data_IF_663394322272
#
_entry.id   IF_663394322272
#
_cell.length_a   1.000
_cell.length_b   1.000
_cell.length_c   1.000
_cell.angle_alpha   90.00
_cell.angle_beta   90.00
_cell.angle_gamma   90.00
#
_symmetry.space_group_name_H-M   'P 1'
#
loop_
_entity.id
_entity.type
_entity.pdbx_description
1 polymer ?
#
# COMPACT_ATOMS: atom_id res chain seq x y z
N UNK A 1 -57.23 41.37 24.63
CA UNK A 1 -55.72 41.11 24.62
C UNK A 1 -55.23 39.78 24.84
N UNK A 2 -55.08 39.74 23.36
CA UNK A 2 -53.77 38.98 22.66
C UNK A 2 -53.93 38.41 21.21
N UNK A 3 -52.74 39.69 20.95
CA UNK A 3 -52.19 39.74 19.29
C UNK A 3 -52.22 38.31 18.66
N UNK A 4 -52.83 37.81 18.08
CA UNK A 4 -52.70 37.22 16.80
C UNK A 4 -51.82 37.58 15.80
N UNK A 5 -50.30 36.82 15.72
CA UNK A 5 -49.45 36.93 15.17
C UNK A 5 -49.86 35.56 13.77
N UNK A 6 -50.59 36.60 12.53
CA UNK A 6 -50.13 36.74 11.43
C UNK A 6 -49.28 36.56 10.94
N UNK A 7 -48.61 35.62 10.65
CA UNK A 7 -47.54 35.85 9.88
C UNK A 7 -47.24 34.42 8.95
N UNK A 8 -47.23 33.36 8.77
CA UNK A 8 -46.91 32.36 8.81
C UNK A 8 -47.95 31.57 6.98
N UNK A 9 -46.65 32.32 6.50
CA UNK A 9 -47.19 31.99 4.88
C UNK A 9 -46.89 30.63 4.54
N UNK A 10 -47.79 29.54 3.82
CA UNK A 10 -47.65 28.39 3.94
C UNK A 10 -46.89 27.97 2.68
N UNK A 11 -45.78 26.63 2.54
CA UNK A 11 -44.96 26.01 2.17
C UNK A 11 -45.81 25.59 0.62
N UNK A 12 -45.02 26.47 -0.59
CA UNK A 12 -45.78 26.10 -1.90
C UNK A 12 -45.43 24.09 -2.08
N UNK A 13 -46.23 23.53 -2.88
CA UNK A 13 -45.60 21.98 -3.40
C UNK A 13 -44.60 22.27 -4.32
N UNK A 14 -44.60 23.41 -5.36
CA UNK A 14 -43.67 23.60 -6.09
C UNK A 14 -42.33 23.97 -5.34
N UNK A 15 -42.32 24.76 -4.09
CA UNK A 15 -40.89 24.37 -3.64
C UNK A 15 -40.52 23.14 -3.31
N UNK A 16 -41.44 22.48 -2.84
CA UNK A 16 -40.97 21.47 -2.08
C UNK A 16 -40.18 20.09 -3.56
N UNK A 17 -40.98 20.57 -4.93
CA UNK A 17 -40.94 20.01 -5.86
C UNK A 17 -39.01 20.40 -6.40
N UNK A 18 -38.97 21.70 -6.23
CA UNK A 18 -37.75 22.23 -6.56
C UNK A 18 -36.96 22.19 -6.15
N UNK A 19 -37.15 21.92 -4.59
CA UNK A 19 -35.90 21.68 -3.34
C UNK A 19 -35.56 19.83 -3.95
N UNK A 20 -36.11 18.79 -3.41
CA UNK A 20 -35.86 17.66 -3.84
C UNK A 20 -35.62 17.91 -5.04
N UNK A 21 -35.29 18.21 -6.69
CA UNK A 21 -35.04 18.24 -7.77
C UNK A 21 -33.57 18.52 -7.26
N UNK A 22 -33.26 19.78 -6.56
CA UNK A 22 -31.93 20.35 -6.63
C UNK A 22 -30.84 19.57 -5.73
N UNK A 23 -31.49 18.97 -4.73
CA UNK A 23 -30.83 17.87 -3.35
C UNK A 23 -30.54 16.62 -4.19
N UNK A 24 -31.42 16.24 -5.40
CA UNK A 24 -31.08 14.71 -6.32
C UNK A 24 -29.96 14.93 -7.04
N UNK A 25 -29.76 16.67 -7.92
CA UNK A 25 -28.47 16.57 -8.70
C UNK A 25 -27.40 17.01 -7.97
N UNK A 26 -27.61 17.56 -6.69
CA UNK A 26 -26.47 17.79 -5.73
C UNK A 26 -25.82 16.30 -5.44
N UNK A 27 -26.59 15.88 -4.83
CA UNK A 27 -26.16 14.31 -4.20
C UNK A 27 -25.59 13.79 -5.27
N UNK A 28 -26.09 13.87 -6.36
CA UNK A 28 -25.37 12.52 -7.29
C UNK A 28 -23.87 13.24 -7.81
N UNK A 29 -23.71 14.88 -7.74
CA UNK A 29 -22.42 15.38 -7.81
C UNK A 29 -21.57 15.21 -6.54
N UNK A 30 -21.93 14.66 -5.82
CA UNK A 30 -21.06 15.06 -4.62
C UNK A 30 -20.54 13.32 -4.40
N UNK A 31 -20.82 12.58 -5.10
CA UNK A 31 -20.12 11.04 -4.65
C UNK A 31 -18.89 11.57 -5.22
N UNK A 32 -17.75 11.23 -4.16
CA UNK A 32 -16.14 11.30 -4.49
C UNK A 32 -16.07 9.09 -4.88
N UNK A 33 -15.20 9.90 -6.25
CA UNK A 33 -14.36 8.30 -6.50
C UNK A 33 -13.26 7.70 -5.53
N UNK A 34 -13.68 6.97 -4.63
CA UNK A 34 -13.03 7.14 -3.28
C UNK A 34 -11.97 5.63 -3.79
N UNK A 35 -12.33 4.98 -4.46
CA UNK A 35 -11.59 3.57 -5.28
C UNK A 35 -9.96 4.09 -5.88
N UNK A 36 -9.79 5.10 -6.14
CA UNK A 36 -8.49 4.94 -7.00
C UNK A 36 -7.39 5.72 -6.01
N UNK A 37 -8.13 6.27 -4.91
CA UNK A 37 -7.36 7.50 -3.85
C UNK A 37 -7.28 6.31 -2.89
N UNK A 38 -7.79 5.18 -2.50
CA UNK A 38 -7.15 4.11 -2.02
C UNK A 38 -6.09 3.25 -2.10
N UNK A 39 -6.26 3.08 -3.32
CA UNK A 39 -5.05 2.30 -4.07
C UNK A 39 -3.45 3.19 -4.43
N UNK A 40 -3.83 4.40 -4.82
CA UNK A 40 -2.66 5.42 -4.60
C UNK A 40 -2.22 5.34 -3.28
N UNK A 41 -3.08 5.71 -2.20
CA UNK A 41 -2.43 5.42 -0.62
C UNK A 41 -1.91 4.10 -0.36
N UNK A 42 -2.64 2.95 -0.73
CA UNK A 42 -1.89 1.76 -0.65
C UNK A 42 -0.42 1.56 -1.24
N UNK A 43 -0.22 2.05 -2.36
CA UNK A 43 0.96 1.72 -3.17
C UNK A 43 1.90 2.47 -2.63
N UNK A 44 1.82 3.84 -1.91
CA UNK A 44 2.59 4.76 -1.37
C UNK A 44 2.85 3.41 0.12
N UNK A 45 2.28 3.11 0.64
CA UNK A 45 2.49 2.34 2.07
C UNK A 45 3.07 1.19 1.85
N UNK A 46 3.39 0.18 0.49
CA UNK A 46 4.17 -0.52 -0.32
C UNK A 46 5.61 -0.03 -0.60
N UNK A 47 5.71 1.02 -0.95
CA UNK A 47 6.98 2.32 -1.40
C UNK A 47 7.57 2.38 0.46
N UNK A 48 6.87 3.09 1.19
CA UNK A 48 7.14 3.09 2.57
C UNK A 48 7.71 1.91 3.22
N UNK A 49 7.35 0.63 2.77
CA UNK A 49 8.04 -0.82 3.13
C UNK A 49 9.44 -0.54 3.03
N UNK A 50 8.63 -1.02 1.04
CA UNK A 50 10.45 -1.28 0.55
C UNK A 50 11.70 0.17 1.03
N UNK A 51 11.23 0.92 1.39
CA UNK A 51 12.09 2.24 2.16
C UNK A 51 12.70 2.11 3.28
N UNK A 52 11.71 1.07 4.69
CA UNK A 52 12.08 0.59 5.71
C UNK A 52 12.77 -0.30 5.64
N UNK A 53 12.69 -1.34 4.70
CA UNK A 53 13.86 -2.60 4.13
C UNK A 53 14.99 -2.24 3.92
N UNK A 54 14.74 -1.24 2.55
CA UNK A 54 16.47 -0.57 2.40
C UNK A 54 16.95 -0.45 3.72
N UNK A 55 16.32 0.51 4.81
CA UNK A 55 17.56 1.15 5.61
C UNK A 55 18.04 0.13 6.65
N UNK A 56 17.09 -0.83 6.90
CA UNK A 56 17.65 -2.30 7.35
C UNK A 56 18.63 -3.11 6.56
N UNK A 57 18.53 -3.49 5.38
CA UNK A 57 19.60 -4.14 5.09
C UNK A 57 20.67 -3.30 4.58
N UNK A 58 20.78 -1.77 4.32
CA UNK A 58 22.07 -1.28 4.40
C UNK A 58 22.53 -1.00 5.58
N UNK A 59 21.71 -0.76 6.48
CA UNK A 59 22.48 -0.79 8.13
C UNK A 59 23.25 -2.73 8.75
N UNK A 60 22.77 -3.53 7.74
CA UNK A 60 23.47 -5.07 7.96
C UNK A 60 23.79 -5.39 7.54
N UNK A 61 23.97 -5.00 5.88
CA UNK A 61 24.47 -5.86 4.72
C UNK A 61 25.97 -5.88 5.42
N UNK A 62 27.31 -5.44 5.63
CA UNK A 62 28.14 -4.97 6.13
C UNK A 62 28.85 -6.21 7.18
N UNK A 63 27.96 -6.38 7.85
CA UNK A 63 28.00 -7.40 8.57
C UNK A 63 28.08 -8.57 8.38
N UNK A 64 27.95 -9.28 7.20
CA UNK A 64 27.36 -10.38 6.44
C UNK A 64 28.33 -10.27 5.17
N UNK A 65 28.69 -11.47 5.43
CA UNK A 65 29.82 -12.55 4.08
C UNK A 65 29.11 -13.57 3.36
N UNK A 66 27.42 -13.51 3.49
CA UNK A 66 26.96 -14.94 2.81
C UNK A 66 25.44 -14.13 2.42
N UNK A 67 25.02 -14.49 1.60
CA UNK A 67 23.35 -13.61 1.03
C UNK A 67 22.19 -14.81 1.84
N UNK A 68 23.13 -15.89 2.86
CA UNK A 68 21.88 -16.77 3.08
C UNK A 68 21.21 -16.04 4.84
N UNK A 69 22.57 -15.71 5.28
CA UNK A 69 22.28 -15.15 6.23
C UNK A 69 22.45 -14.26 6.59
N UNK A 70 22.64 -13.22 5.72
CA UNK A 70 22.01 -11.68 5.51
C UNK A 70 20.40 -11.72 5.32
N UNK A 71 19.84 -12.61 4.39
CA UNK A 71 18.27 -13.11 4.69
C UNK A 71 17.43 -13.09 5.63
N UNK A 72 18.33 -13.96 6.26
CA UNK A 72 17.83 -14.84 7.76
C UNK A 72 17.73 -13.75 8.66
N UNK A 73 18.99 -12.56 9.02
CA UNK A 73 18.74 -11.66 9.89
C UNK A 73 17.87 -10.91 9.59
N UNK A 74 17.58 -10.34 8.05
CA UNK A 74 16.41 -9.51 7.72
C UNK A 74 15.36 -9.32 8.27
N UNK A 75 14.94 -11.14 7.76
CA UNK A 75 13.84 -11.26 7.93
C UNK A 75 13.67 -11.26 9.91
N UNK A 76 14.34 -11.91 10.39
CA UNK A 76 14.41 -11.40 12.23
C UNK A 76 14.41 -10.12 12.58
N UNK A 77 15.10 -9.70 11.73
CA UNK A 77 14.89 -7.65 12.30
C UNK A 77 13.33 -7.38 11.90
N UNK A 78 13.00 -7.31 10.61
CA UNK A 78 11.53 -6.61 10.32
C UNK A 78 10.86 -7.35 11.25
N UNK A 79 10.71 -8.83 11.82
CA UNK A 79 9.34 -9.49 12.90
C UNK A 79 8.29 -9.26 11.88
N UNK A 80 6.93 -9.21 12.72
CA UNK A 80 5.81 -9.39 12.42
C UNK A 80 5.32 -7.67 12.47
N UNK A 81 5.77 -6.56 11.92
CA UNK A 81 5.74 -5.27 12.40
C UNK A 81 5.45 -4.51 10.89
N UNK A 82 5.44 -5.26 10.03
CA UNK A 82 5.83 -4.73 8.31
C UNK A 82 4.35 -5.57 8.07
N UNK A 83 3.06 -4.82 7.08
CA UNK A 83 2.18 -5.05 6.94
C UNK A 83 1.74 -4.64 5.59
N UNK A 84 1.47 -5.49 4.74
CA UNK A 84 1.33 -5.35 3.35
C UNK A 84 -0.10 -4.75 2.81
N UNK A 85 0.03 -3.81 2.70
CA UNK A 85 -1.26 -2.64 2.75
C UNK A 85 -2.58 -3.24 1.47
N UNK A 86 -2.81 -4.17 1.20
CA UNK A 86 -3.08 -4.59 0.03
C UNK A 86 -4.11 -5.86 0.88
N UNK A 87 -3.16 -6.91 0.98
CA UNK A 87 -3.44 -8.64 1.22
C UNK A 87 -3.84 -8.74 2.86
N UNK A 88 -3.42 -7.48 3.64
CA UNK A 88 -2.84 -7.79 5.16
C UNK A 88 -2.26 -8.53 5.65
N UNK A 89 -1.33 -9.20 4.76
CA UNK A 89 -0.68 -9.89 5.40
C UNK A 89 0.83 -9.74 5.94
N UNK A 90 1.24 -10.13 6.92
CA UNK A 90 2.40 -9.30 7.84
C UNK A 90 3.96 -10.14 7.93
N UNK A 91 4.51 -9.24 8.03
CA UNK A 91 5.69 -9.82 8.33
C UNK A 91 6.53 -9.91 7.13
N UNK A 92 8.13 -10.64 7.11
CA UNK A 92 9.35 -10.90 6.27
C UNK A 92 9.31 -12.47 6.36
N UNK A 93 9.80 -12.90 5.11
CA UNK A 93 9.70 -14.48 4.87
C UNK A 93 11.01 -14.48 4.53
N UNK A 94 11.88 -15.66 4.37
CA UNK A 94 13.08 -15.84 3.20
C UNK A 94 12.26 -17.00 2.71
N UNK A 95 11.89 -16.71 1.47
CA UNK A 95 11.61 -18.37 0.60
C UNK A 95 10.17 -17.81 -0.50
N UNK A 96 9.38 -18.96 -1.01
CA UNK A 96 8.75 -18.45 -1.73
C UNK A 96 7.49 -18.66 -1.47
N UNK A 97 6.88 -19.65 0.07
CA UNK A 97 6.16 -20.06 0.07
C UNK A 97 5.47 -19.20 1.74
N UNK A 98 5.70 -17.98 1.51
CA UNK A 98 5.30 -16.95 3.06
C UNK A 98 3.63 -17.11 3.71
N UNK A 99 3.02 -17.28 2.93
CA UNK A 99 1.68 -17.50 3.45
C UNK A 99 1.26 -15.82 3.22
N UNK A 100 1.65 -14.87 1.84
CA UNK A 100 1.02 -13.81 1.77
C UNK A 100 1.86 -12.66 2.36
N UNK A 101 2.91 -13.02 3.28
CA UNK A 101 3.91 -11.74 3.60
C UNK A 101 3.89 -10.44 3.08
N UNK A 102 4.49 -9.47 3.73
CA UNK A 102 4.28 -8.45 2.98
C UNK A 102 5.80 -7.87 2.61
N UNK A 103 6.87 -8.65 3.05
CA UNK A 103 8.46 -8.73 2.48
C UNK A 103 8.90 -10.28 2.51
N UNK A 104 8.96 -10.06 0.79
CA UNK A 104 10.52 -11.26 0.82
C UNK A 104 11.57 -11.05 0.25
N UNK A 105 12.11 -11.79 0.55
CA UNK A 105 13.46 -12.34 0.55
C UNK A 105 14.39 -13.54 -0.40
N UNK A 106 15.09 -13.23 -1.12
CA UNK A 106 15.80 -14.38 -1.91
C UNK A 106 16.61 -14.16 -2.61
N UNK A 107 17.52 -15.14 -3.38
CA UNK A 107 18.46 -14.67 -3.70
C UNK A 107 18.51 -14.19 -5.34
N UNK A 108 17.20 -14.72 -6.28
CA UNK A 108 16.53 -14.53 -7.70
C UNK A 108 15.88 -13.52 -7.28
N UNK A 109 16.36 -12.72 -8.48
CA UNK A 109 15.48 -11.25 -8.72
C UNK A 109 13.92 -11.96 -9.21
N UNK A 110 12.61 -11.83 -9.18
CA UNK A 110 11.20 -11.55 -9.76
C UNK A 110 11.11 -10.64 -10.66
N UNK A 111 10.48 -11.01 -11.90
CA UNK A 111 9.87 -10.30 -12.95
C UNK A 111 8.78 -10.42 -13.60
N UNK A 112 8.08 -9.73 -13.74
CA UNK A 112 6.78 -9.89 -14.15
C UNK A 112 5.49 -9.90 -13.68
N UNK A 113 4.53 -10.10 -13.83
CA UNK A 113 3.40 -9.80 -13.04
C UNK A 113 2.55 -11.05 -12.31
N UNK A 114 2.32 -10.99 -11.35
CA UNK A 114 1.15 -12.21 -10.63
C UNK A 114 0.30 -11.68 -10.16
N UNK A 115 -0.77 -12.47 -9.43
CA UNK A 115 -1.54 -11.83 -8.42
C UNK A 115 -1.23 -12.25 -6.74
N UNK A 116 -0.33 -13.43 -6.88
CA UNK A 116 0.78 -13.41 -5.69
C UNK A 116 1.76 -12.38 -5.26
N UNK A 117 2.11 -11.26 -6.17
CA UNK A 117 3.05 -10.37 -5.67
C UNK A 117 2.21 -9.24 -5.44
N UNK A 118 0.41 -9.39 -5.38
CA UNK A 118 -0.07 -7.80 -4.65
C UNK A 118 0.84 -7.12 -3.78
N UNK A 119 0.81 -5.86 -4.16
CA UNK A 119 1.32 -5.24 -2.07
C UNK A 119 2.15 -5.68 -1.74
N UNK A 120 3.26 -6.88 -2.12
CA UNK A 120 4.71 -6.87 -1.15
C UNK A 120 5.52 -6.23 -2.31
N UNK A 121 6.86 -6.64 -1.49
CA UNK A 121 8.04 -6.08 -1.19
C UNK A 121 8.81 -7.15 -1.52
N UNK A 122 9.31 -7.51 -2.87
CA UNK A 122 10.83 -8.68 -3.10
C UNK A 122 12.31 -7.69 -2.79
N UNK A 123 12.98 -8.11 -2.25
CA UNK A 123 14.16 -7.99 -1.83
C UNK A 123 15.06 -9.12 -2.00
N UNK A 124 15.74 -9.11 -3.85
CA UNK A 124 16.74 -9.74 -3.89
C UNK A 124 18.53 -9.86 -3.08
N UNK A 125 18.88 -10.32 -2.76
CA UNK A 125 20.12 -10.47 -1.69
C UNK A 125 20.61 -11.60 -2.48
N UNK A 126 21.91 -11.24 -3.25
CA UNK A 126 22.32 -12.39 -3.74
C UNK A 126 23.54 -13.40 -3.24
N UNK A 127 23.47 -14.41 -3.44
CA UNK A 127 24.79 -15.22 -2.05
C UNK A 127 26.09 -14.75 -1.43
N UNK A 128 26.61 -14.22 -2.85
CA UNK A 128 27.69 -13.71 -2.47
C UNK A 128 27.99 -11.78 -1.98
N UNK A 129 28.63 -11.03 -1.82
CA UNK A 129 28.56 -9.77 -1.81
C UNK A 129 28.37 -9.31 -2.74
N UNK A 130 27.67 -8.14 -3.50
CA UNK A 130 27.26 -7.62 -4.23
C UNK A 130 25.81 -6.78 -4.57
N UNK A 131 25.30 -6.31 -5.36
CA UNK A 131 23.98 -5.81 -5.69
C UNK A 131 22.99 -6.44 -5.00
N UNK A 132 22.22 -5.69 -3.79
CA UNK A 132 20.91 -5.67 -3.40
C UNK A 132 19.48 -4.68 -4.67
N UNK A 133 18.83 -5.74 -4.93
CA UNK A 133 17.78 -4.77 -5.34
C UNK A 133 15.98 -5.24 -4.71
N UNK A 134 15.84 -3.71 -4.26
CA UNK A 134 14.23 -3.86 -3.61
C UNK A 134 13.35 -3.65 -4.36
N UNK A 135 12.17 -4.32 -4.63
CA UNK A 135 11.20 -4.36 -5.84
C UNK A 135 9.81 -4.25 -5.24
N UNK A 136 8.69 -3.01 -4.96
CA UNK A 136 7.93 -3.44 -4.69
C UNK A 136 6.82 -3.21 -6.10
N UNK A 137 5.45 -3.97 -5.36
CA UNK A 137 4.76 -4.38 -6.27
C UNK A 137 3.37 -3.54 -5.75
N UNK A 138 2.61 -3.44 -6.54
CA UNK A 138 1.45 -2.28 -6.95
C UNK A 138 0.31 -3.27 -6.95
N UNK A 139 -0.74 -3.00 -6.91
CA UNK A 139 -2.32 -3.30 -6.94
C UNK A 139 -2.44 -4.98 -8.10
N UNK A 140 -1.66 -4.76 -9.30
CA UNK A 140 -1.79 -5.71 -9.96
C UNK A 140 -0.63 -6.57 -10.33
N UNK A 141 -0.17 -6.52 -8.96
CA UNK A 141 1.18 -7.54 -8.54
C UNK A 141 2.03 -7.14 -9.77
N UNK A 142 2.06 -6.52 -10.20
CA UNK A 142 3.27 -5.48 -11.34
C UNK A 142 4.21 -4.97 -10.33
N UNK A 143 5.59 -4.56 -10.93
CA UNK A 143 6.17 -4.14 -9.87
C UNK A 143 5.63 -2.48 -10.88
N UNK A 144 6.20 -1.73 -9.41
CA UNK A 144 5.67 -0.36 -9.37
C UNK A 144 6.83 0.17 -10.32
N UNK A 145 6.87 1.26 -11.50
CA UNK A 145 7.76 1.49 -12.22
C UNK A 145 8.11 2.49 -11.29
N UNK A 146 10.02 2.26 -12.19
CA UNK A 146 10.89 3.92 -11.05
C UNK A 146 11.11 4.12 -9.63
N UNK A 147 10.57 2.41 -8.85
CA UNK A 147 10.93 2.47 -7.30
C UNK A 147 11.49 1.56 -7.07
N UNK A 148 12.43 0.63 -8.27
CA UNK A 148 13.27 -0.27 -7.61
C UNK A 148 14.43 0.47 -6.60
N UNK A 149 14.64 -0.08 -5.65
CA UNK A 149 15.41 0.77 -5.26
C UNK A 149 17.07 -0.40 -4.84
N UNK A 150 18.16 0.41 -5.12
CA UNK A 150 19.42 -0.41 -5.22
C UNK A 150 20.53 0.02 -4.16
N UNK A 151 20.93 -1.63 -2.95
CA UNK A 151 22.11 -1.21 -2.29
C UNK A 151 22.67 -1.97 -2.55
N UNK A 152 24.03 -1.19 -2.01
CA UNK A 152 25.49 -2.08 -2.20
C UNK A 152 26.08 -2.49 -0.89
N UNK A 153 26.00 -4.06 -0.97
CA UNK A 153 26.55 -4.92 0.12
C UNK A 153 28.13 -5.12 -0.05
#
# INVERSE_FOLDING_TARGET
MFKRLRGQRGFTLIEMMIVIAVIAILAFALIPKSGLVRDTAKEAGVEANARTVQGIVEGMAHRYNTGAALRDAVVTRLGNDIVNPFTQGTGAFNGWDGGGKAVYLRSDLISGTSSAYVGMVWVQVPDAPGTITIRPFGRNGAPIPGVDLIVKW
#
